data_IF_879792580415
#
_entry.id   IF_879792580415
#
_cell.length_a   1.000
_cell.length_b   1.000
_cell.length_c   1.000
_cell.angle_alpha   90.00
_cell.angle_beta   90.00
_cell.angle_gamma   90.00
#
_symmetry.space_group_name_H-M   'P 1'
#
loop_
_entity.id
_entity.type
_entity.pdbx_description
1 polymer ?
#
# COMPACT_ATOMS: atom_id res chain seq x y z
N UNK A 1 20.76 -11.96 2.22
CA UNK A 1 19.32 -11.99 2.13
C UNK A 1 18.65 -11.11 2.73
N UNK A 2 17.65 -10.34 2.10
CA UNK A 2 17.00 -9.66 2.86
C UNK A 2 15.74 -10.32 3.56
N UNK A 3 15.35 -9.94 5.13
CA UNK A 3 14.85 -10.61 5.89
C UNK A 3 13.56 -10.43 5.57
N UNK A 4 13.07 -10.83 4.45
CA UNK A 4 11.44 -10.86 4.13
C UNK A 4 10.48 -11.87 5.32
N UNK A 5 10.12 -10.80 5.99
CA UNK A 5 8.81 -11.48 6.49
C UNK A 5 7.68 -12.41 6.28
N UNK A 6 8.50 -14.02 6.33
CA UNK A 6 7.62 -14.88 5.48
C UNK A 6 6.21 -15.76 6.14
N UNK A 7 5.34 -15.06 7.06
CA UNK A 7 4.82 -15.29 8.24
C UNK A 7 4.02 -14.28 8.69
N UNK A 8 2.76 -14.43 8.37
CA UNK A 8 1.33 -13.50 9.03
C UNK A 8 1.70 -13.38 10.62
N UNK A 9 2.22 -14.08 11.35
CA UNK A 9 2.28 -14.35 12.84
C UNK A 9 3.06 -13.24 13.53
N UNK A 10 3.48 -12.66 12.77
CA UNK A 10 4.85 -11.36 13.40
C UNK A 10 4.37 -10.26 12.53
N UNK A 11 3.15 -9.88 12.40
CA UNK A 11 3.13 -8.46 12.17
C UNK A 11 3.03 -7.24 13.20
N UNK A 12 4.04 -6.56 13.34
CA UNK A 12 3.85 -5.54 14.19
C UNK A 12 3.04 -4.56 13.99
N UNK A 13 2.16 -4.08 14.51
CA UNK A 13 1.63 -2.88 14.42
C UNK A 13 2.16 -1.58 14.46
N UNK A 14 2.69 -1.06 13.42
CA UNK A 14 3.25 -0.07 12.62
C UNK A 14 3.12 1.22 13.38
N UNK A 15 1.67 1.34 14.59
CA UNK A 15 1.06 2.20 14.98
C UNK A 15 1.94 2.38 16.16
N UNK A 16 2.20 1.46 17.12
CA UNK A 16 2.90 0.85 18.17
C UNK A 16 4.53 1.37 17.88
N UNK A 17 4.98 1.53 16.40
CA UNK A 17 6.58 1.72 16.63
C UNK A 17 6.76 3.06 16.61
N UNK A 18 7.78 3.66 17.42
CA UNK A 18 8.12 4.86 17.75
C UNK A 18 9.11 5.80 17.20
N UNK A 19 8.74 5.01 15.56
CA UNK A 19 9.70 5.74 14.31
C UNK A 19 8.58 6.37 13.46
N UNK A 20 9.61 7.49 12.78
CA UNK A 20 9.00 8.52 11.79
C UNK A 20 8.23 8.11 10.34
N UNK A 21 9.35 7.14 10.27
CA UNK A 21 9.24 6.33 8.95
C UNK A 21 9.75 4.98 9.21
N UNK A 22 8.79 3.63 8.75
CA UNK A 22 8.84 2.54 8.98
C UNK A 22 8.48 1.77 7.30
N UNK A 23 9.16 0.56 7.16
CA UNK A 23 9.32 0.40 5.60
C UNK A 23 9.26 -0.90 5.94
N UNK A 24 8.08 -1.52 5.48
CA UNK A 24 8.11 -3.64 5.52
C UNK A 24 7.95 -4.15 4.53
N UNK A 25 9.14 -4.91 4.05
CA UNK A 25 8.75 -6.03 2.70
C UNK A 25 8.44 -7.23 2.77
N UNK A 26 7.00 -7.26 2.58
CA UNK A 26 6.53 -8.50 2.67
C UNK A 26 6.45 -9.38 0.92
N UNK A 27 6.45 -10.65 1.32
CA UNK A 27 6.14 -11.71 0.20
C UNK A 27 5.43 -12.89 0.18
N UNK A 28 3.90 -12.26 0.72
CA UNK A 28 2.85 -13.65 1.07
C UNK A 28 3.14 -14.88 0.20
N UNK A 29 3.22 -16.01 0.47
CA UNK A 29 2.73 -17.26 -0.01
C UNK A 29 1.35 -17.06 -0.70
N UNK A 30 1.28 -18.31 -1.56
CA UNK A 30 0.19 -18.30 -2.54
C UNK A 30 -1.54 -18.78 -1.96
N UNK A 31 -0.75 -19.18 -0.95
CA UNK A 31 -1.69 -19.61 0.10
C UNK A 31 -2.56 -19.16 1.28
N UNK A 32 -1.54 -17.94 1.37
CA UNK A 32 -1.50 -17.04 2.47
C UNK A 32 -2.06 -15.68 1.57
N UNK A 33 -3.38 -15.98 0.97
CA UNK A 33 -4.09 -14.88 0.47
C UNK A 33 -4.39 -14.12 1.83
N UNK A 34 -3.73 -13.10 2.53
CA UNK A 34 -4.31 -12.58 3.68
C UNK A 34 -5.15 -11.58 2.70
N UNK A 35 -6.38 -12.04 3.17
CA UNK A 35 -7.80 -10.76 2.88
C UNK A 35 -7.69 -10.43 4.47
N UNK A 36 -7.30 -9.19 4.16
CA UNK A 36 -7.03 -8.06 5.13
C UNK A 36 -7.85 -7.58 5.30
N UNK A 37 -9.37 -7.88 6.36
CA UNK A 37 -9.92 -7.06 7.09
C UNK A 37 -10.34 -5.63 6.41
N UNK A 38 -11.12 -5.02 6.60
CA UNK A 38 -10.60 -3.84 6.70
C UNK A 38 -10.64 -2.69 8.09
N UNK A 39 -9.36 -2.32 7.86
CA UNK A 39 -8.46 -1.63 9.04
C UNK A 39 -8.02 -0.54 8.47
N UNK A 40 -7.25 0.53 9.87
CA UNK A 40 -6.59 1.64 9.75
C UNK A 40 -5.37 1.65 10.35
N UNK A 41 -4.94 2.78 9.83
CA UNK A 41 -3.69 2.94 10.70
C UNK A 41 -3.26 5.06 11.05
N UNK A 42 -3.20 4.97 12.64
CA UNK A 42 -3.05 6.67 12.62
C UNK A 42 -1.81 7.03 11.83
N UNK A 43 -0.63 6.16 11.08
CA UNK A 43 0.50 6.55 10.26
C UNK A 43 -0.37 6.49 9.07
N UNK A 44 0.23 7.81 8.39
CA UNK A 44 -0.33 7.28 6.67
C UNK A 44 0.89 6.23 6.21
N UNK A 45 -0.19 5.49 5.42
CA UNK A 45 0.95 4.28 4.29
C UNK A 45 1.14 4.55 2.63
N UNK A 46 1.74 4.26 2.63
CA UNK A 46 2.13 4.05 0.94
C UNK A 46 2.88 2.22 0.46
N UNK A 47 2.12 2.13 -0.32
CA UNK A 47 1.74 0.74 -0.76
C UNK A 47 2.90 0.48 -2.32
N UNK A 48 3.69 -0.07 -2.16
CA UNK A 48 4.44 -0.54 -3.16
C UNK A 48 4.72 -1.78 -3.70
N UNK A 49 3.90 -1.72 -5.14
CA UNK A 49 4.05 -3.13 -5.20
C UNK A 49 5.45 -3.45 -6.52
N UNK A 50 6.38 -4.18 -5.67
CA UNK A 50 7.29 -4.73 -6.73
C UNK A 50 6.96 -5.82 -7.52
N UNK A 51 6.47 -6.84 -7.09
CA UNK A 51 6.00 -7.79 -8.46
C UNK A 51 4.41 -8.20 -7.77
N UNK A 52 3.98 -8.54 -9.14
CA UNK A 52 2.26 -8.99 -9.09
C UNK A 52 1.40 -7.65 -8.90
N UNK A 53 0.33 -7.49 -8.33
CA UNK A 53 -0.43 -6.91 -8.41
C UNK A 53 -1.92 -6.46 -6.93
N UNK A 54 -2.10 -5.24 -6.67
CA UNK A 54 -2.91 -5.72 -5.60
C UNK A 54 -4.30 -4.92 -6.16
N UNK A 55 -5.40 -5.11 -5.31
CA UNK A 55 -6.29 -3.88 -5.66
C UNK A 55 -6.56 -3.74 -3.58
N UNK A 56 -6.59 -2.39 -3.33
CA UNK A 56 -7.18 -1.85 -2.56
C UNK A 56 -8.38 -0.96 -1.96
N UNK A 57 -9.24 -1.48 -1.30
CA UNK A 57 -10.65 -0.88 -1.16
C UNK A 57 -10.31 0.70 -0.06
N UNK A 58 -10.36 2.07 -0.35
CA UNK A 58 -10.51 3.04 0.97
C UNK A 58 -11.61 3.87 0.38
N UNK A 59 -12.47 3.51 1.73
CA UNK A 59 -13.99 4.55 1.34
C UNK A 59 -14.91 4.09 0.23
N UNK A 60 -15.11 4.70 -0.68
CA UNK A 60 -16.24 4.39 -1.59
C UNK A 60 -15.25 4.04 -3.33
N UNK A 61 -14.40 3.87 -3.21
CA UNK A 61 -13.51 3.34 -4.31
C UNK A 61 -12.38 2.79 -4.56
N UNK A 62 -12.27 1.76 -5.60
CA UNK A 62 -11.03 0.62 -5.61
C UNK A 62 -10.24 1.28 -6.26
N UNK A 63 -8.88 1.10 -5.95
CA UNK A 63 -7.63 1.06 -7.11
C UNK A 63 -6.89 0.23 -7.15
N UNK A 64 -6.65 -0.33 -8.51
CA UNK A 64 -5.93 -1.45 -8.85
C UNK A 64 -4.49 -0.84 -9.07
N UNK A 65 -3.38 -1.42 -8.07
CA UNK A 65 -2.19 -0.67 -8.29
C UNK A 65 -1.71 -2.06 -9.20
N UNK A 66 -0.91 -1.66 -9.62
CA UNK A 66 -0.14 -2.72 -10.85
C UNK A 66 1.04 -2.66 -10.45
N UNK A 67 1.84 -3.75 -11.15
CA UNK A 67 3.24 -3.89 -10.60
C UNK A 67 4.14 -2.32 -10.98
N UNK A 68 5.29 -2.36 -10.20
CA UNK A 68 6.08 -0.85 -10.31
C UNK A 68 5.40 0.34 -10.02
N UNK A 69 4.12 -0.09 -9.54
CA UNK A 69 3.32 1.48 -8.95
C UNK A 69 3.22 1.81 -7.46
N UNK A 70 2.44 2.73 -7.01
CA UNK A 70 2.60 2.52 -5.50
C UNK A 70 1.03 3.20 -5.05
N UNK A 71 0.56 3.22 -4.20
CA UNK A 71 -0.78 3.74 -3.70
C UNK A 71 0.08 4.07 -2.14
N UNK A 72 -0.50 5.32 -2.47
CA UNK A 72 -0.61 6.48 -0.91
C UNK A 72 -2.13 6.31 -0.68
N UNK A 73 -2.05 6.15 0.75
CA UNK A 73 -2.98 6.16 1.77
C UNK A 73 -3.08 6.68 2.76
N UNK A 74 -3.62 8.11 2.96
CA UNK A 74 -3.60 9.08 4.37
C UNK A 74 -3.70 8.41 5.59
N UNK A 75 -3.88 9.06 5.97
CA UNK A 75 -3.38 8.65 7.91
C UNK A 75 -5.15 9.00 8.56
N UNK A 76 -4.88 7.41 8.83
CA UNK A 76 -6.42 7.15 9.18
C UNK A 76 -7.52 6.48 8.65
N UNK A 77 -7.49 6.73 7.09
CA UNK A 77 -8.20 6.10 6.01
C UNK A 77 -8.52 4.44 6.84
N UNK A 78 -9.47 4.12 6.57
CA UNK A 78 -10.06 2.63 6.58
C UNK A 78 -10.26 2.29 5.52
N UNK A 79 -9.09 1.19 5.09
CA UNK A 79 -9.11 0.19 3.80
C UNK A 79 -8.70 -1.24 3.95
N UNK A 80 -9.11 -1.39 3.02
CA UNK A 80 -8.64 -3.41 2.70
C UNK A 80 -7.74 -3.23 1.55
N UNK A 81 -6.26 -4.30 1.55
CA UNK A 81 -5.73 -4.71 0.55
C UNK A 81 -5.70 -6.18 0.41
N UNK A 82 -6.18 -6.62 -1.05
CA UNK A 82 -6.01 -7.89 -1.73
C UNK A 82 -5.07 -8.59 -2.21
N UNK A 83 -4.27 -9.06 -2.09
CA UNK A 83 -3.10 -9.57 -3.28
C UNK A 83 -3.94 -10.17 -4.37
N UNK A 84 -3.72 -9.90 -5.65
CA UNK A 84 -3.57 -10.60 -7.16
C UNK A 84 -2.11 -11.35 -7.24
N UNK A 85 -2.49 -12.82 -7.28
CA UNK A 85 -1.57 -13.77 -7.34
C UNK A 85 -0.40 -13.56 -6.92
N UNK A 86 1.31 -14.44 -7.21
CA UNK A 86 2.34 -13.98 -6.27
C UNK A 86 2.68 -12.62 -6.19
N UNK A 87 2.75 -11.72 -4.94
CA UNK A 87 3.24 -10.85 -4.77
C UNK A 87 4.17 -10.24 -3.95
N UNK A 88 5.07 -9.50 -4.35
CA UNK A 88 6.21 -8.75 -3.63
C UNK A 88 5.87 -7.67 -3.13
N UNK A 89 5.61 -6.77 -2.38
CA UNK A 89 5.19 -5.46 -1.57
C UNK A 89 6.12 -4.71 -0.54
N UNK A 90 5.51 -3.21 -0.36
CA UNK A 90 6.83 -3.20 0.63
C UNK A 90 5.69 -1.81 0.99
N UNK A 91 5.55 -2.11 2.25
CA UNK A 91 4.39 -1.21 3.05
C UNK A 91 5.48 -0.24 3.87
N UNK A 92 4.84 0.68 3.55
CA UNK A 92 6.00 2.38 3.71
C UNK A 92 4.71 3.09 5.24
N UNK A 93 5.25 3.04 6.57
CA UNK A 93 3.89 3.61 7.05
C UNK A 93 5.19 4.87 7.87
N UNK A 94 4.14 5.91 8.10
CA UNK A 94 4.67 7.75 7.90
C UNK A 94 3.84 8.39 9.21
N UNK A 95 4.32 8.59 10.04
CA UNK A 95 3.86 10.09 10.79
C UNK A 95 3.10 10.93 9.67
N UNK A 96 1.65 11.12 10.63
CA UNK A 96 1.04 12.13 9.83
C UNK A 96 1.68 13.91 9.92
N UNK A 97 2.62 13.82 10.59
CA UNK A 97 3.43 15.67 10.76
C UNK A 97 4.16 15.35 9.69
N UNK A 98 5.01 14.15 9.32
CA UNK A 98 5.77 14.26 8.09
C UNK A 98 4.73 14.30 6.76
N UNK A 99 3.66 13.39 6.65
CA UNK A 99 3.07 13.80 5.58
C UNK A 99 2.22 15.06 5.01
N UNK A 100 2.85 15.86 5.66
CA UNK A 100 1.84 17.13 5.13
C UNK A 100 1.70 17.86 4.24
N UNK A 101 3.03 17.28 3.13
CA UNK A 101 3.23 17.77 2.42
C UNK A 101 2.48 16.54 1.15
N UNK A 102 1.95 15.94 1.29
CA UNK A 102 1.47 14.75 0.47
C UNK A 102 -0.52 14.69 0.36
N UNK A 103 -0.74 14.09 -0.83
CA UNK A 103 -2.45 14.29 -0.52
C UNK A 103 -3.02 13.46 0.54
N UNK A 104 -4.17 14.46 0.63
CA UNK A 104 -5.19 14.29 1.46
C UNK A 104 -5.96 13.18 1.42
N UNK A 105 -6.30 12.53 0.20
CA UNK A 105 -6.75 11.43 0.21
C UNK A 105 -5.91 10.42 -1.10
N UNK A 106 -6.51 9.15 -0.94
CA UNK A 106 -6.00 7.74 -1.31
C UNK A 106 -5.72 8.20 -2.77
N UNK A 107 -4.60 8.14 -3.58
CA UNK A 107 -4.35 8.30 -4.82
C UNK A 107 -3.03 7.49 -4.86
N UNK A 108 -3.19 6.73 -6.44
CA UNK A 108 -1.53 6.51 -7.18
C UNK A 108 -0.75 7.80 -7.37
N UNK A 109 0.85 6.98 -6.76
CA UNK A 109 1.89 7.82 -7.04
C UNK A 109 2.85 7.40 -8.33
N UNK A 110 3.54 8.12 -8.92
CA UNK A 110 3.88 7.88 -10.16
C UNK A 110 6.09 7.03 -8.91
N UNK A 111 6.39 5.92 -9.17
CA UNK A 111 7.63 5.55 -8.62
C UNK A 111 8.45 5.47 -9.71
N UNK A 112 9.76 6.84 -9.08
CA UNK A 112 10.88 6.74 -9.79
C UNK A 112 11.92 5.25 -9.51
N UNK A 113 12.69 5.37 -10.15
CA UNK A 113 13.89 4.49 -9.98
C UNK A 113 14.77 4.74 -8.96
N UNK A 114 14.78 5.79 -8.45
CA UNK A 114 15.18 6.01 -7.44
C UNK A 114 14.18 6.42 -6.25
N UNK A 115 13.34 6.02 -6.34
CA UNK A 115 12.02 6.23 -5.05
C UNK A 115 11.97 4.77 -4.70
N UNK A 116 11.94 3.59 -6.23
CA UNK A 116 11.56 2.77 -5.52
C UNK A 116 13.12 1.58 -4.64
N UNK A 117 14.83 1.79 -5.06
CA UNK A 117 15.40 1.53 -4.32
C UNK A 117 15.42 2.33 -2.89
N UNK A 118 15.16 3.51 -2.79
CA UNK A 118 15.10 3.96 -1.52
C UNK A 118 13.83 3.29 -0.51
N UNK A 119 12.58 2.93 -1.01
CA UNK A 119 12.12 2.23 -0.03
C UNK A 119 12.40 0.93 -0.16
N UNK A 120 13.10 0.22 -0.90
CA UNK A 120 13.96 -0.93 -0.71
C UNK A 120 14.99 -0.90 0.90
N UNK A 121 15.68 -0.44 0.24
CA UNK A 121 16.75 0.48 1.55
C UNK A 121 16.14 0.47 2.79
N UNK A 122 15.03 1.53 2.51
CA UNK A 122 14.36 1.65 4.32
C UNK A 122 13.85 0.19 4.17
N UNK A 123 13.31 -0.96 4.06
CA UNK A 123 13.08 -1.81 4.21
C UNK A 123 14.40 -2.93 4.98
N UNK A 124 15.38 -2.39 4.51
CA UNK A 124 16.51 -3.05 5.30
C UNK A 124 16.87 -2.34 6.25
N UNK A 125 16.69 -1.43 7.03
CA UNK A 125 16.67 -1.19 8.31
C UNK A 125 16.02 -1.59 9.50
N UNK A 126 16.70 -1.58 10.34
CA UNK A 126 16.45 -2.15 11.67
C UNK A 126 15.48 -0.98 12.12
N UNK A 127 14.03 -1.54 12.76
CA UNK A 127 13.01 -1.27 13.15
C UNK A 127 13.00 -0.02 14.12
N UNK A 128 14.16 -0.43 14.67
CA UNK A 128 14.18 0.72 15.64
C UNK A 128 15.78 1.29 15.87
N UNK A 129 16.06 1.98 14.76
CA UNK A 129 17.43 2.48 14.16
C UNK A 129 17.21 3.89 14.87
N UNK A 130 18.62 3.95 14.78
CA UNK A 130 19.05 5.22 15.76
C UNK A 130 18.45 7.04 14.77
N UNK A 131 17.38 7.61 15.74
CA UNK A 131 17.27 9.19 14.97
C UNK A 131 18.13 9.61 15.05
N UNK A 132 18.24 10.72 13.97
CA UNK A 132 19.43 11.69 13.82
C UNK A 132 20.54 11.15 12.90
N UNK A 133 20.28 9.54 12.78
CA UNK A 133 21.70 8.97 11.95
C UNK A 133 21.45 8.64 10.50
N UNK A 134 22.08 7.78 9.84
CA UNK A 134 22.20 7.76 8.45
C UNK A 134 20.73 7.08 7.95
N UNK A 135 20.31 6.61 8.67
CA UNK A 135 19.69 6.13 8.35
C UNK A 135 17.64 7.13 8.51
N UNK A 136 17.87 7.95 9.56
CA UNK A 136 17.09 9.46 9.51
C UNK A 136 17.24 10.04 8.13
N UNK A 137 18.38 10.11 8.10
CA UNK A 137 18.54 11.09 6.30
C UNK A 137 18.40 10.33 5.05
N UNK A 138 18.12 8.65 5.65
CA UNK A 138 17.61 8.10 3.83
C UNK A 138 16.15 8.07 4.02
N UNK A 139 15.47 8.28 5.08
CA UNK A 139 14.37 8.51 5.51
C UNK A 139 13.63 9.84 4.69
N UNK A 140 14.87 11.19 5.50
CA UNK A 140 14.09 11.89 4.62
C UNK A 140 13.91 12.25 3.45
N UNK A 141 15.36 11.88 2.73
CA UNK A 141 15.39 11.50 1.27
C UNK A 141 14.02 11.14 0.39
N UNK A 142 13.73 10.22 1.24
CA UNK A 142 12.56 9.02 0.82
C UNK A 142 11.42 9.97 0.92
N UNK A 143 11.11 10.70 1.83
CA UNK A 143 10.12 11.55 1.95
C UNK A 143 9.90 12.87 0.94
N UNK A 144 10.67 13.26 0.49
CA UNK A 144 11.30 14.41 -0.34
C UNK A 144 10.81 13.76 -2.02
N UNK A 145 11.11 12.21 -1.86
CA UNK A 145 10.78 12.08 -3.15
C UNK A 145 9.51 11.62 -3.30
N UNK A 146 8.71 10.64 -2.47
CA UNK A 146 7.20 10.68 -2.54
C UNK A 146 6.32 12.12 -2.84
N UNK A 147 6.95 13.20 -1.95
CA UNK A 147 6.04 14.27 -1.79
C UNK A 147 6.12 15.03 -3.60
N UNK A 148 7.78 14.70 -3.77
CA UNK A 148 7.46 15.62 -5.33
C UNK A 148 6.38 14.44 -6.77
N UNK A 149 6.55 13.18 -5.86
CA UNK A 149 6.06 12.37 -6.83
C UNK A 149 4.65 12.64 -7.59
N UNK A 150 4.74 12.80 -8.87
CA UNK A 150 3.99 13.33 -9.65
C UNK A 150 2.38 12.10 -8.98
N UNK A 151 1.43 12.97 -8.98
CA UNK A 151 0.08 11.65 -8.81
C UNK A 151 -0.60 11.05 -10.10
N UNK A 152 -1.00 9.77 -10.25
CA UNK A 152 -1.26 8.98 -10.88
C UNK A 152 -2.78 8.76 -10.90
N UNK A 153 -4.42 9.07 -11.72
CA UNK A 153 -5.39 8.92 -11.82
C UNK A 153 -5.64 7.30 -12.74
N UNK A 154 -5.55 6.37 -11.38
CA UNK A 154 -5.61 4.61 -11.84
C UNK A 154 -6.59 4.14 -10.72
N UNK A 155 -7.71 5.37 -10.54
CA UNK A 155 -8.99 4.94 -9.66
C UNK A 155 -9.78 4.28 -10.31
N UNK A 156 -10.64 3.28 -9.71
CA UNK A 156 -12.02 2.76 -10.10
C UNK A 156 -12.90 3.49 -9.27
N UNK A 157 -13.89 4.33 -9.56
CA UNK A 157 -15.07 4.60 -8.76
C UNK A 157 -16.69 3.72 -8.56
N UNK A 158 -16.49 3.10 -7.58
CA UNK A 158 -17.36 1.79 -7.15
C UNK A 158 -18.43 2.63 -7.09
N UNK A 159 -19.96 2.39 -7.29
CA UNK A 159 -20.89 2.60 -7.46
C UNK A 159 -21.53 2.54 -6.48
N UNK A 160 -22.30 4.11 -6.25
CA UNK A 160 -23.37 4.16 -5.13
C UNK A 160 -24.12 3.38 -4.49
N UNK A 161 -25.15 3.12 -5.69
CA UNK A 161 -26.26 2.06 -5.79
C UNK A 161 -25.92 0.45 -5.59
N UNK A 162 -26.83 0.20 -4.16
CA UNK A 162 -26.78 -1.15 -3.74
C UNK A 162 -26.25 -2.78 -4.78
N UNK A 163 -27.78 -2.36 -5.99
CA UNK A 163 -27.37 -3.20 -7.28
C UNK A 163 -26.18 -2.61 -7.97
N UNK A 164 -25.81 -1.92 -7.86
CA UNK A 164 -24.94 -1.51 -9.05
C UNK A 164 -23.65 -2.33 -8.21
N UNK A 165 -23.36 -2.30 -6.90
CA UNK A 165 -22.47 -2.17 -6.46
C UNK A 165 -22.21 -3.63 -6.14
N UNK A 166 -23.75 -4.61 -6.13
CA UNK A 166 -23.47 -6.53 -6.10
C UNK A 166 -23.11 -6.36 -7.59
N UNK A 167 -23.40 -5.95 -8.69
CA UNK A 167 -22.43 -6.11 -10.03
C UNK A 167 -21.56 -6.08 -9.80
N UNK A 168 -21.11 -4.79 -9.76
CA UNK A 168 -19.25 -4.39 -9.20
C UNK A 168 -18.66 -5.54 -8.59
N UNK A 169 -18.99 -6.11 -6.91
CA UNK A 169 -18.43 -7.11 -6.21
C UNK A 169 -18.45 -8.24 -7.09
N UNK A 170 -19.56 -9.07 -7.78
CA UNK A 170 -19.45 -9.78 -8.81
C UNK A 170 -18.81 -10.48 -9.71
N UNK A 171 -18.52 -9.29 -10.52
CA UNK A 171 -17.32 -9.09 -11.72
C UNK A 171 -15.96 -9.29 -11.35
N UNK A 172 -16.11 -8.18 -10.04
CA UNK A 172 -14.49 -8.35 -9.32
C UNK A 172 -13.98 -9.60 -8.82
N UNK A 173 -14.93 -10.91 -8.03
CA UNK A 173 -15.21 -11.98 -7.81
C UNK A 173 -14.60 -13.08 -8.96
N UNK A 174 -14.87 -12.72 -10.00
CA UNK A 174 -14.50 -13.45 -10.70
C UNK A 174 -14.68 -12.20 -12.50
N UNK A 175 -13.58 -11.90 -12.56
CA UNK A 175 -13.10 -11.42 -13.57
C UNK A 175 -13.50 -11.69 -15.23
N UNK A 176 -13.21 -13.04 -14.93
CA UNK A 176 -13.13 -13.63 -16.28
C UNK A 176 -14.63 -14.12 -16.46
N UNK A 177 -15.64 -14.24 -15.77
CA UNK A 177 -16.60 -14.40 -15.95
C UNK A 177 -17.20 -13.57 -17.22
N UNK A 178 -17.64 -14.10 -17.63
CA UNK A 178 -18.42 -13.71 -19.54
C UNK A 178 -19.68 -13.58 -19.51
N UNK A 179 -20.80 -13.97 -18.34
CA UNK A 179 -22.10 -14.24 -18.20
C UNK A 179 -22.72 -12.83 -18.01
N UNK A 180 -23.24 -12.92 -18.84
CA UNK A 180 -23.63 -11.27 -19.37
C UNK A 180 -24.90 -11.06 -18.47
N UNK A 181 -25.56 -9.83 -18.72
CA UNK A 181 -26.87 -9.53 -17.62
C UNK A 181 -28.12 -10.46 -17.84
N UNK A 182 -28.42 -11.26 -18.58
CA UNK A 182 -29.50 -12.26 -18.82
C UNK A 182 -29.76 -13.48 -18.12
N UNK A 183 -29.39 -13.37 -17.44
CA UNK A 183 -29.61 -14.70 -16.58
C UNK A 183 -28.90 -14.42 -15.11
#
# INVERSE_FOLDING_TARGET
MPVYTTRAANFIDPDSVPRPVISIGLSPRKDENADVVFHRHRKAELLFVASGSLVCEVAAGLWLVPPQSALWIPAGAEHRVEGIGRIEIFCLFIEPELATAMETHCCSIAVTPLLRELIKSCAQLPELHPLGGAESRLSDVLLDQISNSPVENWHLPLPADSRLRQIADSIMKSPADRTNMRE
#
